data_IF_214150730834
#
_entry.id   IF_214150730834
#
_cell.length_a   1.000
_cell.length_b   1.000
_cell.length_c   1.000
_cell.angle_alpha   90.00
_cell.angle_beta   90.00
_cell.angle_gamma   90.00
#
_symmetry.space_group_name_H-M   'P 1'
#
loop_
_entity.id
_entity.type
_entity.pdbx_description
1 polymer ?
#
# COMPACT_ATOMS: atom_id res chain seq x y z
N UNK A 1 -8.41 -12.18 -16.21
CA UNK A 1 -8.01 -10.63 -15.51
C UNK A 1 -6.83 -11.28 -14.03
N UNK A 2 -6.36 -11.39 -13.74
CA UNK A 2 -5.48 -11.15 -12.53
C UNK A 2 -6.05 -10.49 -11.62
N UNK A 3 -6.42 -10.58 -9.97
CA UNK A 3 -6.85 -9.56 -8.84
C UNK A 3 -5.32 -8.87 -8.53
N UNK A 4 -4.94 -8.80 -9.33
CA UNK A 4 -3.74 -7.86 -8.77
C UNK A 4 -2.33 -7.70 -9.63
N UNK A 5 -1.64 -6.65 -9.25
CA UNK A 5 -1.05 -6.02 -9.96
C UNK A 5 0.52 -6.53 -9.51
N UNK A 6 1.51 -6.59 -9.79
CA UNK A 6 3.01 -6.56 -9.62
C UNK A 6 4.04 -5.08 -9.58
N UNK A 7 3.81 -4.73 -9.04
CA UNK A 7 4.80 -3.07 -8.25
C UNK A 7 5.76 -3.00 -8.16
N UNK A 8 6.72 -2.28 -8.70
CA UNK A 8 8.54 -2.33 -8.27
C UNK A 8 8.32 -1.17 -7.32
N UNK A 9 8.88 -1.81 -6.42
CA UNK A 9 9.82 -0.59 -4.85
C UNK A 9 10.34 0.22 -5.47
N UNK A 10 10.12 1.60 -5.42
CA UNK A 10 11.19 2.50 -6.07
C UNK A 10 12.16 2.93 -4.97
N UNK A 11 11.08 3.73 -3.53
CA UNK A 11 11.97 3.96 -2.57
C UNK A 11 11.39 3.28 -1.31
N UNK A 12 12.48 3.37 -0.33
CA UNK A 12 12.34 2.68 0.57
C UNK A 12 12.64 3.48 2.45
N UNK A 13 12.16 4.01 3.21
CA UNK A 13 12.76 5.10 4.31
C UNK A 13 11.77 4.15 5.79
N UNK A 14 13.04 3.77 6.31
CA UNK A 14 13.02 3.26 7.69
C UNK A 14 13.03 4.85 8.57
N UNK A 15 11.56 5.21 9.03
CA UNK A 15 11.43 6.18 10.23
C UNK A 15 11.94 5.83 11.18
N UNK A 16 11.69 4.66 11.66
CA UNK A 16 12.13 4.03 13.11
C UNK A 16 12.33 2.49 12.75
N UNK A 17 12.79 1.66 14.44
CA UNK A 17 12.86 0.75 14.56
C UNK A 17 11.49 -0.24 14.20
N UNK A 18 10.29 0.71 14.06
CA UNK A 18 9.10 -0.28 14.23
C UNK A 18 7.89 0.44 12.50
N UNK A 19 8.61 1.62 12.09
CA UNK A 19 7.95 2.57 11.30
C UNK A 19 8.56 2.27 10.16
N UNK A 20 7.99 2.06 8.79
CA UNK A 20 8.49 2.51 7.07
C UNK A 20 7.62 2.56 6.28
N UNK A 21 8.05 3.82 5.43
CA UNK A 21 7.63 3.90 4.22
C UNK A 21 8.32 3.09 3.28
N UNK A 22 7.26 2.96 1.86
CA UNK A 22 7.68 2.77 0.55
C UNK A 22 7.03 3.16 -0.17
N UNK A 23 7.96 3.57 -1.38
CA UNK A 23 6.82 4.23 -2.46
C UNK A 23 7.16 2.82 -3.76
N UNK A 24 6.25 2.62 -4.67
CA UNK A 24 6.10 1.80 -5.80
C UNK A 24 5.37 2.40 -7.33
N UNK A 25 5.90 1.46 -7.77
CA UNK A 25 5.18 2.18 -9.37
C UNK A 25 3.91 1.91 -8.84
N UNK A 26 2.89 2.76 -10.17
CA UNK A 26 1.57 2.85 -10.42
C UNK A 26 0.82 2.29 -11.33
N UNK A 27 0.19 1.12 -11.75
CA UNK A 27 -0.78 0.94 -12.85
C UNK A 27 -1.41 2.09 -13.04
N UNK A 28 -1.70 2.52 -14.60
CA UNK A 28 -2.28 3.86 -15.38
C UNK A 28 -3.57 3.69 -14.91
N UNK A 29 -4.22 2.23 -14.48
CA UNK A 29 -5.54 2.18 -14.88
C UNK A 29 -6.08 2.03 -13.48
N UNK A 30 -5.12 2.38 -12.48
CA UNK A 30 -5.28 2.27 -10.75
C UNK A 30 -6.10 3.48 -10.64
N UNK A 31 -7.44 3.82 -10.19
CA UNK A 31 -8.51 4.93 -9.69
C UNK A 31 -8.52 4.42 -7.99
N UNK A 32 -8.72 5.44 -7.45
CA UNK A 32 -8.99 5.79 -6.32
C UNK A 32 -9.17 7.09 -5.79
N UNK A 33 -10.03 7.23 -4.45
CA UNK A 33 -10.11 8.21 -3.94
C UNK A 33 -9.48 9.09 -2.63
N UNK A 34 -8.44 9.40 -2.40
CA UNK A 34 -7.71 10.15 -1.08
C UNK A 34 -8.39 9.72 -0.18
N UNK A 35 -7.91 8.72 0.81
CA UNK A 35 -8.52 8.36 2.21
C UNK A 35 -9.02 6.81 1.77
N UNK A 36 -9.23 6.35 0.55
CA UNK A 36 -9.54 4.84 0.37
C UNK A 36 -7.87 3.69 0.74
N UNK A 37 -8.25 2.39 1.41
CA UNK A 37 -7.06 1.63 1.41
C UNK A 37 -7.30 0.91 -0.03
N UNK A 38 -5.99 -0.20 -0.29
CA UNK A 38 -6.23 -1.69 -0.97
C UNK A 38 -5.61 -2.86 -0.11
N UNK A 39 -5.56 -3.90 -1.24
CA UNK A 39 -4.72 -4.85 -0.63
C UNK A 39 -3.61 -4.94 -1.16
N UNK A 40 -2.36 -4.86 -0.17
CA UNK A 40 -0.98 -4.99 -0.92
C UNK A 40 -0.17 -6.20 -0.28
N UNK A 41 0.56 -6.95 -0.89
CA UNK A 41 1.74 -7.99 -0.26
C UNK A 41 2.66 -8.67 -1.06
N UNK A 42 2.82 -9.79 -0.73
CA UNK A 42 3.97 -10.72 -1.21
C UNK A 42 4.07 -12.25 -1.73
N UNK A 43 4.13 -12.60 -3.22
CA UNK A 43 4.29 -13.99 -2.88
C UNK A 43 5.34 -14.74 -2.29
N UNK A 44 4.62 -15.26 -1.32
CA UNK A 44 5.36 -16.47 -0.03
C UNK A 44 4.72 -18.06 -0.50
N UNK A 45 6.01 -19.03 -0.77
CA UNK A 45 5.79 -20.35 -1.36
C UNK A 45 4.30 -20.36 -2.61
N UNK A 46 4.83 -19.37 -3.79
CA UNK A 46 3.88 -18.89 -4.76
C UNK A 46 2.72 -19.02 -4.92
N UNK A 47 2.10 -18.36 -3.28
CA UNK A 47 0.62 -17.60 -2.92
C UNK A 47 1.04 -16.00 -2.61
N UNK A 48 -0.43 -15.49 -2.68
CA UNK A 48 -0.18 -13.84 -2.16
C UNK A 48 -0.62 -14.11 -0.85
N UNK A 49 0.18 -13.32 -0.08
CA UNK A 49 0.45 -13.26 1.16
C UNK A 49 0.14 -11.55 1.28
N UNK A 50 -1.34 -10.89 1.68
CA UNK A 50 -1.79 -10.41 1.51
C UNK A 50 -2.79 -9.60 2.63
N UNK A 51 -2.55 -8.36 2.90
CA UNK A 51 -3.21 -7.29 3.89
C UNK A 51 -3.85 -6.02 3.51
N UNK A 52 -4.72 -5.53 4.14
CA UNK A 52 -5.01 -3.96 3.91
C UNK A 52 -4.62 -3.17 4.09
N UNK A 53 -3.82 -1.79 3.26
CA UNK A 53 -3.21 -0.95 3.56
C UNK A 53 -3.71 0.33 2.69
N UNK A 54 -3.81 1.14 4.11
CA UNK A 54 -4.15 2.86 3.09
C UNK A 54 -3.17 3.57 2.29
N UNK A 55 -3.55 3.63 1.18
CA UNK A 55 -3.30 4.44 0.30
C UNK A 55 -2.06 6.33 0.67
N UNK A 56 -1.29 6.32 0.94
CA UNK A 56 -0.80 7.28 1.51
C UNK A 56 -0.76 8.30 0.00
N UNK A 57 0.09 8.06 -0.75
CA UNK A 57 -0.67 8.71 -1.71
C UNK A 57 -1.33 9.97 -2.76
N UNK A 58 -1.43 10.92 -2.92
CA UNK A 58 -2.63 11.42 -3.32
C UNK A 58 -2.63 10.73 -4.86
N UNK A 59 -4.30 10.81 -4.83
CA UNK A 59 -4.77 9.73 -6.46
C UNK A 59 -4.69 10.54 -7.59
N UNK A 60 -3.65 11.64 -7.73
CA UNK A 60 -3.03 12.60 -8.62
C UNK A 60 -1.36 12.18 -9.04
N UNK A 61 -0.84 10.89 -7.95
CA UNK A 61 0.64 11.04 -7.96
C UNK A 61 0.92 10.19 -8.96
N UNK A 62 1.74 9.63 -9.48
CA UNK A 62 2.50 8.96 -10.39
C UNK A 62 3.08 7.40 -9.94
N UNK A 63 3.10 7.74 -8.84
CA UNK A 63 3.74 6.83 -7.58
C UNK A 63 2.66 6.40 -6.55
N UNK A 64 3.03 5.01 -6.00
CA UNK A 64 1.63 4.69 -4.82
C UNK A 64 2.68 4.93 -3.82
N UNK A 65 2.32 5.47 -2.42
CA UNK A 65 3.16 5.50 -1.52
C UNK A 65 1.60 4.65 -0.26
N UNK A 66 3.02 3.94 0.74
CA UNK A 66 2.47 3.12 2.11
C UNK A 66 2.95 3.49 3.28
N UNK A 67 2.19 3.32 3.92
CA UNK A 67 3.11 3.59 5.30
C UNK A 67 2.71 2.31 6.17
N UNK A 68 3.62 1.77 6.62
CA UNK A 68 4.08 0.30 7.18
C UNK A 68 4.27 0.18 8.55
N UNK A 69 3.84 -0.88 9.45
CA UNK A 69 4.53 -0.78 11.13
C UNK A 69 5.39 -2.89 11.03
N UNK A 70 6.61 -2.62 11.61
CA UNK A 70 7.44 -3.74 11.89
C UNK A 70 7.04 -4.59 12.92
N UNK A 71 6.14 -5.82 12.30
CA UNK A 71 5.70 -6.65 13.51
C UNK A 71 6.73 -7.84 12.97
N UNK A 72 7.40 -8.17 14.21
CA UNK A 72 8.69 -9.39 14.11
C UNK A 72 8.09 -10.29 13.60
N UNK A 73 7.38 -10.59 14.18
CA UNK A 73 6.34 -12.54 14.14
C UNK A 73 4.91 -11.98 13.11
N UNK A 74 4.65 -11.05 12.91
CA UNK A 74 4.05 -10.76 11.67
C UNK A 74 4.08 -11.51 10.06
N UNK A 75 2.96 -11.82 9.60
CA UNK A 75 2.97 -12.67 8.19
C UNK A 75 3.66 -12.08 7.26
N UNK A 76 2.90 -10.77 6.97
CA UNK A 76 3.28 -10.29 6.15
C UNK A 76 4.57 -9.12 6.58
N UNK A 77 4.39 -8.59 7.50
CA UNK A 77 5.31 -7.03 8.31
C UNK A 77 6.72 -7.30 8.11
N UNK A 78 6.71 -8.71 8.77
CA UNK A 78 8.01 -9.59 9.09
C UNK A 78 9.27 -9.92 7.90
N UNK A 79 8.44 -9.58 6.57
CA UNK A 79 9.23 -10.31 5.40
C UNK A 79 9.11 -8.52 4.69
N UNK A 80 8.14 -7.79 4.96
CA UNK A 80 8.03 -6.43 3.91
C UNK A 80 9.30 -5.09 4.48
N UNK A 81 8.72 -5.26 5.85
CA UNK A 81 10.62 -4.51 6.30
C UNK A 81 11.45 -4.84 5.61
N UNK A 82 12.04 -5.76 4.76
CA UNK A 82 13.37 -6.02 4.26
C UNK A 82 13.14 -5.67 2.81
N UNK A 83 11.64 -5.04 2.58
CA UNK A 83 12.07 -5.07 0.75
C UNK A 83 12.78 -3.81 0.52
N UNK A 84 13.45 -3.91 -0.41
CA UNK A 84 14.69 -2.71 -1.28
C UNK A 84 13.87 -2.18 -3.00
N UNK A 85 14.75 -1.41 -2.82
CA UNK A 85 14.34 -0.60 -4.34
C UNK A 85 14.71 -1.89 -5.22
N UNK A 86 13.72 -1.96 -6.35
CA UNK A 86 13.88 -3.19 -7.63
C UNK A 86 12.69 -4.25 -6.84
N UNK A 87 12.55 -4.31 -5.84
CA UNK A 87 11.42 -5.44 -5.29
C UNK A 87 10.45 -5.04 -6.09
N UNK A 88 9.70 -6.59 -6.25
CA UNK A 88 8.21 -6.49 -6.51
C UNK A 88 7.09 -6.63 -5.27
N UNK A 89 6.16 -5.43 -5.21
CA UNK A 89 4.97 -5.80 -4.19
C UNK A 89 3.40 -6.08 -5.22
N UNK A 90 3.07 -6.91 -4.84
CA UNK A 90 1.34 -7.15 -4.92
C UNK A 90 0.65 -6.07 -4.46
N UNK A 91 0.00 -5.31 -5.39
CA UNK A 91 -1.24 -4.26 -5.60
C UNK A 91 -2.60 -4.73 -6.13
N UNK A 92 -3.49 -4.77 -4.81
CA UNK A 92 -4.95 -4.90 -5.57
C UNK A 92 -5.48 -3.81 -6.25
N UNK A 93 -6.48 -4.61 -7.47
CA UNK A 93 -6.87 -3.85 -8.27
C UNK A 93 -8.31 -3.12 -7.68
N UNK A 94 -8.54 -3.19 -6.47
CA UNK A 94 -10.44 -3.02 -5.66
C UNK A 94 -9.99 -1.56 -4.87
N UNK A 95 -8.95 -0.94 -5.08
CA UNK A 95 -9.44 0.25 -3.73
C UNK A 95 -10.61 0.30 -3.14
N UNK A 96 -10.97 0.45 -1.61
CA UNK A 96 -12.30 1.26 -1.69
C UNK A 96 -12.02 1.62 0.33
N UNK A 97 -13.05 1.74 1.04
CA UNK A 97 -12.68 2.38 2.20
C UNK A 97 -13.92 3.58 2.85
N UNK A 98 -13.98 3.64 3.88
CA UNK A 98 -15.20 4.86 4.19
C UNK A 98 -14.56 6.14 4.35
N UNK A 99 -13.34 6.24 4.73
CA UNK A 99 -12.61 7.36 5.28
C UNK A 99 -12.30 8.49 4.20
N UNK A 100 -13.45 9.26 3.17
CA UNK A 100 -13.96 9.80 2.27
C UNK A 100 -14.44 11.20 2.97
N UNK A 101 -14.22 12.13 2.18
CA UNK A 101 -14.83 13.61 2.90
C UNK A 101 -16.15 14.23 2.54
N UNK A 102 -16.56 13.10 1.29
CA UNK A 102 -18.50 12.84 1.00
C UNK A 102 -19.03 12.59 2.24
N UNK A 103 -18.73 11.40 2.88
CA UNK A 103 -18.77 10.85 4.16
C UNK A 103 -19.24 11.89 5.30
N UNK A 104 -18.86 12.90 5.39
CA UNK A 104 -18.53 13.69 6.62
C UNK A 104 -19.61 14.58 6.47
N UNK A 105 -20.31 14.78 7.69
CA UNK A 105 -21.48 16.15 7.94
C UNK A 105 -19.98 17.87 7.98
N UNK A 106 -20.68 18.81 7.41
CA UNK A 106 -20.05 20.24 7.28
C UNK A 106 -19.58 20.35 8.48
N UNK A 107 -18.52 20.92 8.95
CA UNK A 107 -17.90 21.31 10.24
C UNK A 107 -18.26 22.00 10.91
N UNK A 108 -18.43 22.28 12.39
CA UNK A 108 -18.70 23.37 13.49
C UNK A 108 -18.23 24.48 12.81
N UNK A 109 -18.72 25.57 12.94
CA UNK A 109 -18.35 26.84 12.84
C UNK A 109 -18.03 27.48 14.18
#
# INVERSE_FOLDING_TARGET
MAAFDEETVLTVHHWTDRLFSFTTTRNASLRFSNGHFTMIGLRVDGKPLLRAYSIVSPNYQETLEFLSIKVQDGPLTSRLQHIQPGDKVIVGHKPTGTLLIDYLLPGRR
#
